data_IF_451613289100
#
_entry.id   IF_451613289100
#
_cell.length_a   1.000
_cell.length_b   1.000
_cell.length_c   1.000
_cell.angle_alpha   90.00
_cell.angle_beta   90.00
_cell.angle_gamma   90.00
#
_symmetry.space_group_name_H-M   'P 1'
#
loop_
_entity.id
_entity.type
_entity.pdbx_description
1 polymer ?
#
# COMPACT_ATOMS: atom_id res chain seq x y z
N UNK A 1 8.19 7.68 5.35
CA UNK A 1 9.14 6.77 5.68
C UNK A 1 9.28 5.60 4.82
N UNK A 2 10.57 5.59 4.11
CA UNK A 2 10.60 4.50 2.90
C UNK A 2 11.94 3.46 3.20
N UNK A 3 12.14 2.36 2.76
CA UNK A 3 13.18 0.89 2.84
C UNK A 3 13.91 0.84 1.52
N UNK A 4 14.73 1.35 0.94
CA UNK A 4 15.64 0.54 -0.13
C UNK A 4 16.30 -0.31 0.00
N UNK A 5 15.97 -1.35 -0.33
CA UNK A 5 16.84 -2.76 -0.58
C UNK A 5 18.21 -2.83 -1.05
N UNK A 6 19.68 -2.92 -1.14
CA UNK A 6 20.41 -2.72 -2.02
C UNK A 6 21.56 -4.00 -1.94
N UNK A 7 20.89 -5.63 -2.72
CA UNK A 7 21.45 -6.75 -2.73
C UNK A 7 21.49 -7.20 -0.73
N UNK A 8 22.74 -6.49 -0.28
CA UNK A 8 22.43 -7.47 1.36
C UNK A 8 22.49 -6.17 2.08
N UNK A 9 21.65 -5.07 2.37
CA UNK A 9 21.45 -4.10 3.14
C UNK A 9 20.32 -2.66 2.42
N UNK A 10 19.44 -2.66 3.35
CA UNK A 10 18.85 -1.52 2.99
C UNK A 10 19.30 -0.30 3.99
N UNK A 11 18.78 0.54 2.69
CA UNK A 11 18.81 2.00 3.48
C UNK A 11 16.95 2.63 3.97
N UNK A 12 16.67 2.50 5.08
CA UNK A 12 16.08 3.05 5.59
C UNK A 12 15.68 4.83 5.76
N UNK A 13 14.76 5.37 5.12
CA UNK A 13 15.15 6.94 5.01
C UNK A 13 13.49 7.52 5.54
N UNK A 14 13.87 8.76 6.53
CA UNK A 14 12.81 9.15 7.21
C UNK A 14 13.07 10.85 6.26
N UNK A 15 11.89 11.03 5.85
CA UNK A 15 11.86 12.71 5.01
C UNK A 15 10.87 13.21 5.36
N UNK A 16 11.24 14.55 6.11
CA UNK A 16 9.86 15.56 5.74
C UNK A 16 9.69 15.64 4.47
N UNK A 17 8.08 16.05 4.45
CA UNK A 17 7.74 16.14 3.21
C UNK A 17 7.59 17.88 3.32
N UNK A 18 7.51 18.41 4.01
CA UNK A 18 7.33 19.98 4.05
C UNK A 18 8.49 20.65 3.64
N UNK A 19 9.42 20.26 4.73
CA UNK A 19 10.93 20.65 4.03
C UNK A 19 11.33 20.06 3.24
N UNK A 20 11.22 19.03 2.28
CA UNK A 20 11.76 18.40 1.29
C UNK A 20 12.73 17.97 1.65
N UNK A 21 13.34 17.58 3.01
CA UNK A 21 14.59 17.03 3.61
C UNK A 21 14.58 15.46 4.20
N UNK A 22 15.77 15.02 3.82
CA UNK A 22 15.80 13.94 4.80
C UNK A 22 16.53 14.40 6.03
N UNK A 23 15.36 13.69 6.98
CA UNK A 23 15.70 13.83 8.06
C UNK A 23 16.78 13.20 9.09
N UNK A 24 16.73 11.76 8.71
CA UNK A 24 17.47 10.84 9.40
C UNK A 24 17.13 9.31 8.38
N UNK A 25 18.14 8.93 8.32
CA UNK A 25 18.21 7.69 7.70
C UNK A 25 19.58 6.35 8.86
N UNK A 26 18.54 5.29 8.32
CA UNK A 26 19.16 4.17 9.00
C UNK A 26 19.46 3.12 8.46
N UNK A 27 20.82 2.43 8.14
CA UNK A 27 21.43 0.92 7.58
C UNK A 27 20.45 -0.31 8.23
N UNK A 28 19.69 -0.90 7.41
CA UNK A 28 19.41 -1.84 8.00
C UNK A 28 19.45 -3.47 7.30
N UNK A 29 19.54 -4.35 7.79
CA UNK A 29 19.70 -5.66 7.26
C UNK A 29 18.91 -6.51 6.78
N UNK A 30 17.56 -6.36 7.33
CA UNK A 30 16.12 -6.83 7.54
C UNK A 30 15.22 -5.78 8.32
N UNK A 31 14.05 -5.50 7.58
CA UNK A 31 13.08 -4.54 7.31
C UNK A 31 12.39 -4.79 9.10
N UNK A 32 12.10 -4.32 10.17
CA UNK A 32 11.76 -4.33 11.17
C UNK A 32 10.97 -3.42 11.74
N UNK A 33 9.77 -3.92 12.52
CA UNK A 33 9.07 -2.85 13.08
C UNK A 33 9.91 -1.63 14.47
N UNK A 34 11.15 -2.79 14.55
CA UNK A 34 11.83 -1.77 15.92
C UNK A 34 12.52 -0.44 15.01
N UNK A 35 12.92 -0.89 14.20
CA UNK A 35 14.19 -0.19 13.00
C UNK A 35 12.84 1.11 13.11
N UNK A 36 11.93 1.17 12.52
CA UNK A 36 10.93 2.17 12.68
C UNK A 36 10.86 2.62 14.08
N UNK A 37 10.52 2.28 14.75
CA UNK A 37 10.11 3.02 15.51
C UNK A 37 11.35 3.59 16.68
N UNK A 38 12.43 3.57 16.37
CA UNK A 38 13.78 3.78 16.80
C UNK A 38 14.26 4.85 16.34
N UNK A 39 13.84 5.10 14.95
CA UNK A 39 14.07 5.85 13.99
C UNK A 39 13.00 7.28 14.36
N UNK A 40 11.69 6.61 14.72
CA UNK A 40 10.66 8.09 15.08
C UNK A 40 10.92 8.60 16.46
N UNK A 41 11.21 7.57 17.14
CA UNK A 41 11.67 7.81 18.83
C UNK A 41 13.23 9.00 18.54
N UNK A 42 14.51 7.90 17.78
CA UNK A 42 15.39 9.30 17.21
C UNK A 42 14.91 10.81 16.93
N UNK A 43 13.92 11.10 16.05
CA UNK A 43 13.86 12.13 15.81
C UNK A 43 12.58 13.01 16.64
N UNK A 44 11.90 12.15 17.87
CA UNK A 44 11.25 12.97 18.99
C UNK A 44 12.19 13.54 19.87
N UNK A 45 13.42 12.66 20.07
CA UNK A 45 14.42 13.28 20.78
C UNK A 45 15.16 14.59 20.29
N UNK A 46 15.20 14.71 19.47
CA UNK A 46 16.03 15.54 18.61
C UNK A 46 15.17 16.89 18.31
N UNK A 47 13.66 16.69 18.92
CA UNK A 47 13.04 17.87 18.98
C UNK A 47 12.24 17.95 17.96
N UNK A 48 11.90 16.97 17.21
CA UNK A 48 11.04 16.71 16.12
C UNK A 48 9.64 16.98 16.28
N UNK A 49 8.88 17.44 15.60
CA UNK A 49 6.81 17.24 16.21
C UNK A 49 6.69 16.41 14.63
N UNK A 50 6.52 15.20 15.36
CA UNK A 50 5.75 14.17 14.36
C UNK A 50 4.07 14.07 14.11
N UNK A 51 3.64 15.06 13.11
CA UNK A 51 1.95 15.81 12.86
C UNK A 51 1.35 13.95 12.82
N UNK A 52 2.32 13.50 11.04
CA UNK A 52 1.34 12.50 10.33
C UNK A 52 2.99 11.48 9.88
N UNK A 53 2.26 10.28 9.61
CA UNK A 53 3.32 9.67 9.08
C UNK A 53 2.53 8.79 7.54
N UNK A 54 3.16 8.67 6.32
CA UNK A 54 3.31 8.11 5.62
C UNK A 54 4.10 7.27 5.02
N UNK A 55 4.19 5.96 4.60
CA UNK A 55 4.75 5.18 4.38
C UNK A 55 3.51 3.75 3.79
N UNK A 56 4.66 2.56 3.18
CA UNK A 56 4.58 1.53 2.00
C UNK A 56 3.11 0.39 2.74
N UNK A 57 3.07 0.64 4.36
CA UNK A 57 1.92 0.02 4.63
C UNK A 57 2.79 -1.61 5.49
N UNK A 58 3.65 -1.21 5.61
CA UNK A 58 4.06 -2.74 5.93
C UNK A 58 3.16 -2.72 7.73
N UNK A 59 3.10 -4.15 7.50
CA UNK A 59 2.30 -4.86 8.98
C UNK A 59 2.47 -4.50 10.11
N UNK A 60 1.86 -3.84 10.57
CA UNK A 60 2.14 -3.32 12.09
C UNK A 60 2.98 -2.31 12.70
N UNK A 61 3.26 -1.49 11.85
CA UNK A 61 4.17 0.25 11.66
C UNK A 61 2.91 0.83 12.04
N UNK A 62 1.87 0.94 11.38
CA UNK A 62 0.27 1.75 12.43
C UNK A 62 0.24 1.63 14.27
N UNK A 63 0.27 0.51 14.52
CA UNK A 63 0.24 0.38 15.77
C UNK A 63 1.55 0.66 16.51
N UNK A 64 2.20 0.78 16.49
CA UNK A 64 3.83 1.47 16.74
C UNK A 64 3.31 3.15 17.33
N UNK A 65 2.43 3.75 16.64
CA UNK A 65 2.24 5.28 16.79
C UNK A 65 0.89 4.97 17.00
N UNK A 66 -0.15 5.09 17.60
CA UNK A 66 -1.71 4.54 17.62
C UNK A 66 -2.17 5.96 17.52
N UNK A 67 -1.33 7.05 18.12
CA UNK A 67 -2.00 8.24 18.24
C UNK A 67 -1.66 9.40 17.38
N UNK A 68 -0.80 9.01 16.11
CA UNK A 68 -0.54 9.94 14.62
C UNK A 68 -0.98 9.26 13.55
N UNK A 69 -1.60 10.46 12.78
CA UNK A 69 -2.21 10.02 12.04
C UNK A 69 -1.40 9.23 10.60
N UNK A 70 -2.13 8.10 10.35
CA UNK A 70 -0.76 7.25 9.22
C UNK A 70 -2.13 7.35 7.95
N UNK A 71 -1.42 7.70 7.21
CA UNK A 71 -1.47 7.36 5.49
C UNK A 71 -0.44 6.46 5.03
N UNK A 72 -1.04 5.54 4.04
CA UNK A 72 -0.60 4.64 3.10
C UNK A 72 0.35 5.33 1.77
N UNK A 73 1.09 4.97 1.37
CA UNK A 73 1.60 6.13 0.31
C UNK A 73 0.91 5.53 -0.99
N UNK A 74 0.51 6.52 -1.58
CA UNK A 74 -0.56 6.61 -2.90
C UNK A 74 0.30 5.65 -3.84
N UNK A 75 1.57 6.18 -3.74
CA UNK A 75 2.51 5.62 -5.09
C UNK A 75 2.68 4.11 -4.96
N UNK A 76 3.36 3.41 -3.46
CA UNK A 76 3.36 2.17 -3.39
C UNK A 76 1.99 1.17 -3.58
N UNK A 77 0.79 2.04 -3.16
CA UNK A 77 -0.53 1.32 -3.49
C UNK A 77 -0.40 1.15 -4.92
N UNK A 78 -0.28 2.17 -5.76
CA UNK A 78 -0.62 2.78 -7.57
C UNK A 78 0.17 1.34 -7.69
N UNK A 79 1.93 0.92 -8.02
CA UNK A 79 2.41 0.22 -7.99
C UNK A 79 1.56 -1.55 -7.92
N UNK A 80 2.10 -1.15 -6.57
CA UNK A 80 1.05 -2.81 -6.18
C UNK A 80 -0.18 -2.98 -7.00
N UNK A 81 -1.26 -2.32 -7.30
CA UNK A 81 -2.13 -2.73 -7.61
C UNK A 81 -2.28 -2.83 -9.16
N UNK A 82 -0.67 -1.91 -9.67
CA UNK A 82 -0.75 -2.41 -10.81
C UNK A 82 0.19 -3.67 -11.64
N UNK A 83 0.69 -3.79 -10.32
CA UNK A 83 1.30 -5.33 -10.31
C UNK A 83 0.63 -6.45 -10.37
N UNK A 84 -0.65 -6.77 -9.72
CA UNK A 84 -1.55 -7.16 -9.74
C UNK A 84 -2.51 -7.79 -10.57
N UNK A 85 -2.69 -6.27 -11.57
CA UNK A 85 -3.54 -6.41 -12.50
C UNK A 85 -3.46 -5.93 -14.08
N UNK A 86 -2.15 -5.85 -13.85
CA UNK A 86 -1.14 -5.61 -15.32
C UNK A 86 -1.24 -4.05 -15.65
N UNK A 87 0.00 -4.02 -16.57
CA UNK A 87 -0.37 -2.37 -16.84
C UNK A 87 -1.61 -2.60 -17.98
N UNK A 88 -2.18 -3.62 -18.78
CA UNK A 88 -2.74 -3.51 -19.67
C UNK A 88 -3.19 -4.62 -19.60
N UNK A 89 -4.30 -4.89 -18.65
CA UNK A 89 -5.26 -5.41 -18.23
C UNK A 89 -6.41 -6.25 -19.30
N UNK A 90 -6.41 -7.23 -19.55
CA UNK A 90 -7.81 -8.35 -20.53
C UNK A 90 -9.23 -7.81 -19.90
N UNK A 91 -8.84 -8.35 -18.73
CA UNK A 91 -9.97 -8.43 -17.88
C UNK A 91 -10.60 -7.05 -18.36
N UNK A 92 -12.10 -6.77 -18.16
CA UNK A 92 -13.10 -5.60 -18.28
C UNK A 92 -13.29 -4.67 -16.79
N UNK A 93 -13.21 -5.69 -15.71
CA UNK A 93 -13.06 -5.36 -14.29
C UNK A 93 -11.89 -4.46 -14.00
N UNK A 94 -11.15 -5.27 -14.51
CA UNK A 94 -9.70 -4.94 -13.82
C UNK A 94 -8.86 -3.37 -15.12
N UNK A 95 -9.98 -3.35 -15.91
CA UNK A 95 -9.80 -1.85 -16.77
C UNK A 95 -10.48 -1.08 -16.30
N UNK A 96 -11.37 -1.00 -15.48
CA UNK A 96 -12.11 -0.08 -15.13
C UNK A 96 -11.54 -0.05 -13.26
N UNK A 97 -11.14 -1.03 -12.91
CA UNK A 97 -10.58 -0.63 -11.87
C UNK A 97 -9.28 -0.09 -11.74
N UNK A 98 -8.64 0.06 -12.71
CA UNK A 98 -7.18 0.40 -13.55
C UNK A 98 -7.50 1.94 -13.76
N UNK A 99 -8.67 2.25 -14.17
CA UNK A 99 -9.56 3.63 -14.71
C UNK A 99 -9.44 4.59 -13.22
N UNK A 100 -10.15 4.19 -12.09
CA UNK A 100 -10.42 4.27 -10.87
C UNK A 100 -9.08 4.89 -10.26
N UNK A 101 -7.95 3.92 -10.29
CA UNK A 101 -6.51 3.93 -10.06
C UNK A 101 -5.63 5.16 -10.53
N UNK A 102 -5.90 5.82 -11.65
CA UNK A 102 -5.85 7.06 -12.33
C UNK A 102 -5.98 8.43 -11.25
N UNK A 103 -7.10 8.12 -10.47
CA UNK A 103 -7.79 8.98 -10.26
C UNK A 103 -7.25 9.04 -8.47
N UNK A 104 -6.33 8.20 -7.70
CA UNK A 104 -5.92 7.86 -7.05
C UNK A 104 -5.48 9.53 -6.38
N UNK A 105 -4.35 10.11 -7.22
CA UNK A 105 -4.05 11.58 -6.76
C UNK A 105 -4.70 12.17 -6.99
N UNK A 106 -5.64 12.61 -7.93
CA UNK A 106 -6.63 13.45 -8.08
C UNK A 106 -7.91 13.75 -7.61
N UNK A 107 -8.54 12.82 -6.79
CA UNK A 107 -10.06 13.03 -6.15
C UNK A 107 -9.56 12.78 -4.25
N UNK A 108 -10.75 13.09 -3.58
CA UNK A 108 -10.89 12.86 -2.42
C UNK A 108 -10.81 11.85 -1.86
N UNK A 109 -11.56 11.55 -0.57
CA UNK A 109 -11.84 9.81 -0.25
C UNK A 109 -12.68 9.81 -0.16
N UNK A 110 -14.03 10.73 -0.26
CA UNK A 110 -15.33 10.44 -0.55
C UNK A 110 -15.56 10.11 -2.25
N UNK A 111 -15.06 10.87 -2.62
CA UNK A 111 -15.21 10.42 -4.45
C UNK A 111 -14.72 8.81 -4.68
N UNK A 112 -13.07 8.83 -3.82
CA UNK A 112 -12.63 7.32 -4.24
C UNK A 112 -13.41 6.32 -3.44
N UNK A 113 -13.57 6.43 -2.12
CA UNK A 113 -15.00 5.71 -1.96
C UNK A 113 -15.92 4.98 -2.81
N UNK A 114 -16.74 6.49 -3.48
CA UNK A 114 -17.88 6.20 -3.81
C UNK A 114 -17.37 5.42 -5.37
N UNK A 115 -16.66 5.80 -6.21
CA UNK A 115 -16.02 4.94 -7.43
C UNK A 115 -16.04 3.73 -6.99
N UNK A 116 -14.65 3.54 -6.12
CA UNK A 116 -14.45 2.31 -5.56
C UNK A 116 -16.40 1.17 -5.30
N UNK A 117 -17.27 1.85 -4.72
CA UNK A 117 -18.44 1.27 -4.25
C UNK A 117 -19.13 1.01 -5.88
N UNK A 118 -19.28 2.08 -6.64
CA UNK A 118 -19.71 1.46 -8.11
C UNK A 118 -18.96 0.54 -8.92
N UNK A 119 -17.96 0.59 -8.66
CA UNK A 119 -16.94 -0.56 -9.04
C UNK A 119 -17.52 -2.22 -8.35
N UNK A 120 -17.54 -2.42 -7.57
CA UNK A 120 -17.69 -3.32 -6.87
C UNK A 120 -19.22 -3.98 -6.66
N UNK A 121 -20.07 -2.46 -7.30
CA UNK A 121 -21.63 -2.79 -7.23
C UNK A 121 -21.73 -3.44 -8.61
N UNK A 122 -20.79 -3.46 -9.90
CA UNK A 122 -20.93 -3.74 -11.14
C UNK A 122 -20.04 -5.14 -11.13
N UNK A 123 -18.95 -5.38 -10.49
CA UNK A 123 -17.59 -6.86 -10.57
C UNK A 123 -18.09 -7.25 -9.28
N UNK A 124 -18.95 -6.97 -8.37
CA UNK A 124 -18.86 -8.09 -7.02
C UNK A 124 -18.99 -9.23 -7.18
N UNK A 125 -19.71 -9.84 -7.72
CA UNK A 125 -20.20 -11.39 -8.16
C UNK A 125 -19.20 -11.84 -8.68
N UNK A 126 -18.45 -11.06 -9.88
CA UNK A 126 -17.44 -12.10 -10.45
C UNK A 126 -16.14 -11.91 -9.42
N UNK A 127 -15.64 -11.42 -8.72
CA UNK A 127 -14.75 -11.58 -7.71
C UNK A 127 -15.35 -12.77 -6.42
N UNK A 128 -16.30 -13.21 -6.48
CA UNK A 128 -16.66 -14.42 -6.20
C UNK A 128 -16.57 -15.76 -6.79
N UNK A 129 -16.44 -15.23 -7.90
CA UNK A 129 -16.53 -17.12 -8.82
C UNK A 129 -14.65 -18.09 -8.11
N UNK A 130 -15.40 -19.10 -8.13
CA UNK A 130 -14.50 -19.44 -7.96
C UNK A 130 -13.80 -20.99 -9.06
N UNK A 131 -13.16 -21.51 -9.14
CA UNK A 131 -12.27 -22.45 -9.83
C UNK A 131 -12.34 -23.78 -9.07
N UNK A 132 -12.78 -24.56 -9.45
CA UNK A 132 -12.03 -26.51 -8.64
C UNK A 132 -10.78 -26.64 -9.19
N UNK A 133 -10.05 -27.21 -8.89
CA UNK A 133 -9.19 -28.12 -9.55
C UNK A 133 -9.14 -29.21 -9.49
N UNK A 134 -9.50 -30.20 -10.34
CA UNK A 134 -9.99 -31.14 -10.95
C UNK A 134 -9.02 -32.21 -10.56
N UNK A 135 -7.91 -32.03 -9.82
CA UNK A 135 -6.75 -33.28 -9.69
C UNK A 135 -6.91 -32.97 -8.12
N UNK A 136 -7.26 -32.34 -7.74
CA UNK A 136 -6.91 -31.75 -5.58
C UNK A 136 -8.43 -31.86 -5.55
N UNK A 137 -9.45 -31.19 -6.11
CA UNK A 137 -11.14 -31.13 -5.51
C UNK A 137 -11.01 -29.64 -4.54
N UNK A 138 -9.85 -29.04 -4.81
CA UNK A 138 -9.57 -27.74 -4.18
C UNK A 138 -10.83 -26.67 -4.87
N UNK A 139 -11.06 -26.32 -4.27
CA UNK A 139 -11.96 -24.37 -4.58
C UNK A 139 -11.28 -23.40 -4.09
N UNK A 140 -10.83 -22.59 -5.02
CA UNK A 140 -10.44 -21.63 -4.80
C UNK A 140 -10.97 -20.31 -5.64
N UNK A 141 -10.65 -18.82 -5.58
CA UNK A 141 -11.30 -17.99 -6.28
C UNK A 141 -10.48 -17.50 -7.48
N UNK A 142 -11.25 -17.38 -8.61
CA UNK A 142 -11.04 -17.57 -10.04
C UNK A 142 -10.08 -16.16 -10.50
N UNK A 143 -10.37 -15.19 -10.00
CA UNK A 143 -9.64 -14.12 -10.05
C UNK A 143 -9.11 -13.34 -8.72
N UNK A 144 -7.98 -14.19 -8.38
CA UNK A 144 -7.36 -13.96 -6.93
C UNK A 144 -6.74 -12.41 -6.99
N UNK A 145 -5.91 -12.18 -8.20
CA UNK A 145 -5.15 -10.86 -8.28
C UNK A 145 -5.98 -10.03 -8.40
N UNK A 146 -7.03 -9.60 -9.08
CA UNK A 146 -8.14 -9.05 -8.67
C UNK A 146 -8.98 -8.71 -7.76
N UNK A 147 -8.96 -9.85 -6.99
CA UNK A 147 -10.05 -9.42 -5.80
C UNK A 147 -8.72 -9.03 -4.84
N UNK A 148 -6.97 -9.10 -4.41
CA UNK A 148 -6.04 -8.79 -3.96
C UNK A 148 -6.03 -7.15 -4.37
N UNK A 149 -6.41 -6.81 -5.33
CA UNK A 149 -6.11 -5.69 -5.91
C UNK A 149 -7.06 -4.75 -5.27
N UNK A 150 -8.11 -5.42 -5.12
CA UNK A 150 -9.27 -4.31 -4.74
C UNK A 150 -9.09 -4.33 -3.17
N UNK A 151 -9.66 -5.77 -2.76
CA UNK A 151 -9.75 -5.79 -0.66
C UNK A 151 -8.08 -5.37 -0.34
#
# INVERSE_FOLDING_TARGET
>A
IDTTFYKQFGVMLFRSWDLRENLLYKIVYSERNTDYREGIEELISDGWEITAIVSDGRPGLRKLIPDTPFQLCQFHKFQRITQLISKNPNLEASKDLRKILFLLKQTDRESMTFFLEQWYNSWGDFLKEKTVDFITGESHFTHKKLRSAFF
#
